data_IF_453310953602
#
_entry.id   IF_453310953602
#
_cell.length_a   1.000
_cell.length_b   1.000
_cell.length_c   1.000
_cell.angle_alpha   90.00
_cell.angle_beta   90.00
_cell.angle_gamma   90.00
#
_symmetry.space_group_name_H-M   'P 1'
#
loop_
_entity.id
_entity.type
_entity.pdbx_description
1 polymer ?
#
# COMPACT_ATOMS: atom_id res chain seq x y z
N UNK A 1 40.65 44.32 -41.83
CA UNK A 1 41.20 44.58 -40.44
C UNK A 1 40.61 45.28 -40.05
N UNK A 2 39.70 44.52 -38.67
CA UNK A 2 38.92 45.48 -37.88
C UNK A 2 39.34 45.47 -36.62
N UNK A 3 38.78 46.95 -36.04
CA UNK A 3 39.07 47.59 -34.96
C UNK A 3 39.28 46.26 -33.24
N UNK A 4 40.03 46.94 -32.60
CA UNK A 4 40.00 46.60 -30.86
C UNK A 4 39.85 48.00 -30.35
N UNK A 5 38.25 47.91 -29.78
CA UNK A 5 37.81 48.61 -28.82
C UNK A 5 37.14 47.83 -27.78
N UNK A 6 37.74 47.77 -26.91
CA UNK A 6 37.18 47.45 -25.43
C UNK A 6 36.26 48.63 -24.90
N UNK A 7 35.18 48.31 -24.24
CA UNK A 7 34.66 48.73 -22.24
C UNK A 7 34.30 48.13 -22.13
N UNK A 8 35.23 48.22 -20.34
CA UNK A 8 34.41 47.54 -19.37
C UNK A 8 33.46 47.53 -18.92
N UNK A 9 32.26 46.65 -18.67
CA UNK A 9 31.19 47.32 -17.40
C UNK A 9 31.47 45.96 -16.32
N UNK A 10 31.43 46.49 -15.43
CA UNK A 10 31.42 46.11 -13.92
C UNK A 10 29.70 45.79 -13.97
N UNK A 11 29.62 44.50 -13.45
CA UNK A 11 28.06 44.20 -13.33
C UNK A 11 28.29 43.10 -12.00
N UNK A 12 27.99 43.98 -10.69
CA UNK A 12 27.64 43.07 -9.64
C UNK A 12 27.09 41.51 -9.62
N UNK A 13 27.12 40.19 -8.77
CA UNK A 13 26.61 39.36 -8.80
C UNK A 13 25.41 39.91 -8.20
N UNK A 14 23.97 39.84 -9.05
CA UNK A 14 22.66 39.94 -8.58
C UNK A 14 22.73 38.73 -8.25
N UNK A 15 22.50 39.00 -6.77
CA UNK A 15 22.07 37.57 -5.85
C UNK A 15 21.01 37.50 -5.89
N UNK A 16 20.06 36.27 -6.14
CA UNK A 16 18.71 35.91 -6.87
C UNK A 16 18.33 35.48 -5.54
N UNK A 17 17.64 36.35 -4.97
CA UNK A 17 17.47 36.23 -3.89
C UNK A 17 15.47 34.87 -4.37
N UNK A 18 16.13 33.86 -3.52
CA UNK A 18 15.11 32.71 -4.24
C UNK A 18 13.51 33.26 -3.47
N UNK A 19 12.16 33.01 -4.63
CA UNK A 19 11.07 33.41 -3.73
C UNK A 19 11.00 32.47 -2.42
N UNK A 20 10.50 33.25 -1.11
CA UNK A 20 10.64 32.16 -0.17
C UNK A 20 9.36 31.69 -0.30
N UNK A 21 9.56 30.35 -0.38
CA UNK A 21 8.12 29.61 -0.58
C UNK A 21 7.16 30.36 1.20
N UNK A 22 6.16 30.08 0.63
CA UNK A 22 4.49 30.81 1.46
C UNK A 22 4.96 29.67 2.81
N UNK A 23 5.32 30.57 3.92
CA UNK A 23 5.35 29.28 5.22
C UNK A 23 3.68 28.53 5.10
N UNK A 24 3.72 27.30 4.91
CA UNK A 24 2.21 26.79 4.96
C UNK A 24 2.34 26.80 6.78
N UNK A 25 1.45 27.52 7.50
CA UNK A 25 1.02 27.23 8.62
C UNK A 25 0.29 25.93 8.94
N UNK A 26 1.48 24.78 8.65
CA UNK A 26 0.72 23.30 9.17
C UNK A 26 0.32 23.42 10.63
N UNK A 27 -0.63 22.29 11.15
CA UNK A 27 -1.44 22.26 12.11
C UNK A 27 -0.19 21.58 13.64
N UNK A 28 -0.57 21.86 14.73
CA UNK A 28 0.54 20.97 15.91
C UNK A 28 0.25 19.54 15.27
N UNK A 29 1.48 19.21 15.66
CA UNK A 29 1.26 17.30 15.53
C UNK A 29 2.16 16.78 16.80
N UNK A 30 1.49 15.67 17.04
CA UNK A 30 2.23 15.03 18.42
C UNK A 30 2.59 13.28 17.79
N UNK A 31 3.89 12.56 18.14
CA UNK A 31 4.20 11.51 18.33
C UNK A 31 4.07 10.84 19.78
N UNK A 32 3.73 10.03 19.45
CA UNK A 32 2.64 8.99 20.89
C UNK A 32 4.24 7.55 20.60
N UNK A 33 5.14 7.64 21.32
CA UNK A 33 5.60 6.70 21.41
C UNK A 33 5.74 5.82 22.35
N UNK A 34 5.21 4.33 22.83
CA UNK A 34 4.94 3.60 24.42
C UNK A 34 4.63 4.58 25.32
N UNK A 35 3.59 5.06 25.26
CA UNK A 35 3.38 5.90 26.41
C UNK A 35 3.56 7.77 26.62
N UNK A 36 4.55 7.46 25.97
CA UNK A 36 5.35 9.30 25.68
C UNK A 36 5.02 9.95 24.26
N UNK A 37 4.26 10.94 24.80
CA UNK A 37 3.51 12.11 24.05
C UNK A 37 5.25 13.17 23.64
N UNK A 38 5.24 13.52 22.37
CA UNK A 38 6.22 14.54 22.22
C UNK A 38 5.68 15.14 20.78
N UNK A 39 6.14 16.21 20.83
CA UNK A 39 6.08 17.40 19.58
C UNK A 39 6.29 16.48 18.39
N UNK A 40 5.69 16.83 17.77
CA UNK A 40 6.47 16.36 15.87
C UNK A 40 7.03 17.52 15.34
N UNK A 41 7.95 17.22 14.62
CA UNK A 41 8.83 18.12 13.93
C UNK A 41 7.82 18.72 12.57
N UNK A 42 7.93 20.14 12.17
CA UNK A 42 6.88 20.12 11.15
C UNK A 42 7.02 19.48 9.75
N UNK A 43 8.05 19.20 9.48
CA UNK A 43 8.59 18.28 8.17
C UNK A 43 7.42 17.09 8.29
N UNK A 44 7.64 16.31 9.51
CA UNK A 44 6.98 15.06 10.09
C UNK A 44 5.37 15.11 9.54
N UNK A 45 5.26 16.37 10.08
CA UNK A 45 3.49 16.95 10.08
C UNK A 45 3.26 16.98 8.59
N UNK A 46 4.06 18.00 7.72
CA UNK A 46 3.88 18.10 6.44
C UNK A 46 3.68 17.03 5.54
N UNK A 47 4.38 15.65 5.94
CA UNK A 47 4.26 14.22 5.25
C UNK A 47 3.74 13.78 5.62
N UNK A 48 2.64 13.97 6.60
CA UNK A 48 1.76 13.41 7.28
C UNK A 48 0.34 13.85 6.34
N UNK A 49 0.07 15.59 6.41
CA UNK A 49 -1.09 16.37 5.91
C UNK A 49 -1.25 15.80 4.56
N UNK A 50 0.41 16.01 3.66
CA UNK A 50 0.81 15.43 2.33
C UNK A 50 -0.21 14.61 1.65
N UNK A 51 0.88 12.99 2.63
CA UNK A 51 0.08 11.61 2.55
C UNK A 51 -1.69 11.56 2.84
N UNK A 52 -1.85 12.45 3.60
CA UNK A 52 -3.37 12.25 3.92
C UNK A 52 -4.73 12.61 2.70
N UNK A 53 -3.77 13.96 2.62
CA UNK A 53 -4.54 14.86 1.01
C UNK A 53 -4.59 13.72 -0.08
N UNK A 54 -3.17 13.17 0.23
CA UNK A 54 -3.07 12.29 -1.16
C UNK A 54 -4.01 10.78 -1.02
N UNK A 55 -3.99 10.02 0.25
CA UNK A 55 -4.38 9.39 0.39
C UNK A 55 -6.55 9.42 0.40
N UNK A 56 -6.41 10.78 0.64
CA UNK A 56 -8.18 10.63 0.24
C UNK A 56 -8.95 10.68 -1.51
N UNK A 57 -7.99 11.72 -2.20
CA UNK A 57 -7.67 11.67 -3.51
C UNK A 57 -8.01 10.04 -4.27
N UNK A 58 -6.76 9.23 -3.56
CA UNK A 58 -6.55 7.70 -3.84
C UNK A 58 -7.57 7.59 -3.98
N UNK A 59 -8.71 7.75 -2.65
CA UNK A 59 -9.94 6.65 -2.47
C UNK A 59 -11.19 7.65 -3.05
N UNK A 60 -11.23 9.11 -3.40
CA UNK A 60 -12.47 8.96 -4.11
C UNK A 60 -12.11 8.63 -5.56
N UNK A 61 -11.01 8.68 -6.57
CA UNK A 61 -10.89 8.27 -7.59
C UNK A 61 -10.97 6.72 -7.81
N UNK A 62 -10.85 5.75 -6.35
CA UNK A 62 -11.22 4.46 -6.79
C UNK A 62 -12.38 4.11 -6.82
N UNK A 63 -13.03 5.18 -6.08
CA UNK A 63 -15.05 4.73 -5.60
C UNK A 63 -15.18 5.64 -7.14
N UNK A 64 -14.45 6.48 -8.00
CA UNK A 64 -14.93 7.17 -9.44
C UNK A 64 -14.45 5.58 -10.44
N UNK A 65 -13.50 5.19 -10.17
CA UNK A 65 -13.23 4.11 -10.99
C UNK A 65 -13.94 2.81 -10.68
N UNK A 66 -13.99 2.32 -9.31
CA UNK A 66 -15.30 1.58 -9.50
C UNK A 66 -16.49 1.56 -10.02
N UNK A 67 -16.81 2.65 -9.96
CA UNK A 67 -18.44 3.09 -10.76
C UNK A 67 -18.34 2.60 -12.12
N UNK A 68 -17.54 3.37 -12.53
CA UNK A 68 -17.26 3.48 -14.53
C UNK A 68 -17.46 2.02 -14.58
N UNK A 69 -16.23 1.22 -13.86
CA UNK A 69 -15.94 -0.28 -14.24
C UNK A 69 -17.26 -0.94 -13.76
N UNK A 70 -18.07 -1.10 -13.02
CA UNK A 70 -19.48 -1.45 -12.52
C UNK A 70 -20.13 -1.17 -13.76
N UNK A 71 -20.36 -0.10 -14.52
CA UNK A 71 -21.04 0.24 -15.68
C UNK A 71 -20.58 -0.57 -16.57
N UNK A 72 -19.40 -0.56 -16.93
CA UNK A 72 -18.42 -1.05 -18.46
C UNK A 72 -18.91 -2.56 -18.08
N UNK A 73 -18.95 -3.60 -16.71
CA UNK A 73 -19.46 -4.99 -16.39
C UNK A 73 -20.66 -4.80 -16.75
N UNK A 74 -21.90 -4.17 -16.42
CA UNK A 74 -23.19 -4.11 -16.75
C UNK A 74 -23.65 -4.09 -18.55
N UNK A 75 -22.45 -3.41 -18.89
CA UNK A 75 -23.21 -2.70 -20.46
C UNK A 75 -22.41 -4.16 -21.17
N UNK A 76 -21.29 -4.13 -21.20
CA UNK A 76 -19.93 -5.68 -21.55
C UNK A 76 -20.59 -6.86 -20.65
N UNK A 77 -21.27 -7.82 -21.69
CA UNK A 77 -21.67 -8.90 -21.16
C UNK A 77 -20.08 -9.97 -20.72
N UNK A 78 -20.18 -10.87 -19.66
CA UNK A 78 -19.04 -11.40 -19.49
C UNK A 78 -18.09 -12.44 -20.66
N UNK A 79 -16.91 -12.07 -20.66
CA UNK A 79 -15.81 -12.43 -21.92
C UNK A 79 -15.39 -11.20 -22.93
N UNK A 80 -16.49 -10.27 -23.07
CA UNK A 80 -16.49 -9.14 -24.08
C UNK A 80 -15.25 -8.49 -23.87
N UNK A 81 -14.35 -7.99 -25.09
CA UNK A 81 -13.28 -7.02 -24.81
C UNK A 81 -13.65 -5.89 -25.43
N UNK A 82 -13.38 -4.57 -24.97
CA UNK A 82 -13.56 -3.32 -25.90
C UNK A 82 -12.30 -2.79 -25.69
N UNK A 83 -11.52 -2.30 -27.05
CA UNK A 83 -10.42 -1.64 -27.41
C UNK A 83 -10.71 -0.28 -27.65
N UNK A 84 -9.86 0.75 -27.15
CA UNK A 84 -10.31 2.37 -27.82
C UNK A 84 -9.28 2.44 -28.10
N UNK A 85 -8.79 2.62 -29.91
CA UNK A 85 -7.30 2.79 -30.10
C UNK A 85 -6.94 3.95 -29.70
N UNK A 86 -5.96 3.99 -29.22
CA UNK A 86 -4.62 4.86 -28.94
C UNK A 86 -5.04 5.25 -27.37
N UNK A 87 -5.95 4.64 -27.18
CA UNK A 87 -6.53 4.65 -25.13
C UNK A 87 -6.17 3.51 -24.57
N UNK A 88 -7.03 2.83 -24.35
CA UNK A 88 -7.28 1.02 -23.85
C UNK A 88 -7.86 0.08 -24.58
N UNK A 89 -7.57 -0.71 -23.92
CA UNK A 89 -8.66 -1.87 -23.96
C UNK A 89 -8.71 -2.26 -22.69
N UNK A 90 -10.33 -3.06 -22.50
CA UNK A 90 -11.13 -3.26 -21.16
C UNK A 90 -11.32 -4.84 -21.71
N UNK A 91 -11.15 -5.56 -20.87
CA UNK A 91 -11.40 -6.89 -20.48
C UNK A 91 -12.45 -7.33 -19.73
N UNK A 92 -13.60 -8.14 -19.77
CA UNK A 92 -14.44 -7.93 -18.97
C UNK A 92 -14.53 -9.69 -18.57
N UNK A 93 -13.75 -10.34 -17.99
CA UNK A 93 -13.24 -11.56 -17.28
C UNK A 93 -14.18 -12.14 -16.15
N UNK A 94 -15.08 -13.29 -16.44
CA UNK A 94 -16.24 -14.23 -15.40
C UNK A 94 -14.54 -14.87 -15.24
N UNK A 95 -14.63 -15.13 -13.67
CA UNK A 95 -13.96 -16.23 -13.18
C UNK A 95 -14.85 -17.43 -11.81
N UNK A 96 -15.29 -18.11 -12.42
CA UNK A 96 -15.89 -19.17 -11.17
C UNK A 96 -14.97 -19.77 -9.87
N UNK A 97 -15.02 -19.29 -8.41
CA UNK A 97 -14.57 -20.12 -7.75
C UNK A 97 -15.65 -20.89 -7.10
N UNK A 98 -14.23 -22.65 -7.00
CA UNK A 98 -15.05 -23.40 -6.25
C UNK A 98 -14.75 -23.66 -4.95
N UNK A 99 -15.25 -23.70 -4.20
CA UNK A 99 -15.12 -24.23 -2.30
C UNK A 99 -15.66 -25.27 -2.33
N UNK A 100 -14.98 -26.26 -1.86
CA UNK A 100 -15.11 -27.34 -1.43
C UNK A 100 -16.00 -27.01 -0.06
N UNK A 101 -17.03 -27.63 0.36
CA UNK A 101 -17.63 -27.55 1.42
C UNK A 101 -17.85 -28.54 2.36
N UNK A 102 -18.30 -30.06 1.71
CA UNK A 102 -18.41 -31.35 2.53
C UNK A 102 -17.07 -32.12 1.70
N UNK A 103 -15.82 -32.17 2.00
CA UNK A 103 -14.41 -33.20 1.60
C UNK A 103 -15.31 -34.54 1.75
N UNK A 104 -15.76 -35.08 3.03
CA UNK A 104 -16.14 -36.43 3.20
C UNK A 104 -17.00 -36.67 2.07
N UNK A 105 -17.95 -35.99 2.03
CA UNK A 105 -19.46 -36.44 1.06
C UNK A 105 -18.78 -36.26 -0.44
N UNK A 106 -17.98 -35.52 -1.00
CA UNK A 106 -17.07 -34.97 -2.28
C UNK A 106 -16.07 -36.56 -2.34
N UNK A 107 -15.52 -37.00 -1.23
CA UNK A 107 -14.78 -38.26 -1.40
C UNK A 107 -15.45 -39.55 -1.64
N UNK A 108 -16.45 -39.58 -0.88
CA UNK A 108 -17.72 -40.70 -1.00
C UNK A 108 -18.12 -41.02 -2.38
N UNK A 109 -18.43 -39.64 -3.18
CA UNK A 109 -18.77 -39.86 -4.48
C UNK A 109 -17.67 -39.83 -5.65
N UNK A 110 -16.93 -39.61 -5.19
CA UNK A 110 -15.64 -39.05 -6.03
C UNK A 110 -14.66 -40.86 -6.35
N UNK A 111 -14.56 -41.60 -4.86
CA UNK A 111 -14.31 -42.83 -4.76
C UNK A 111 -12.65 -42.54 -4.74
N UNK A 112 -12.28 -43.30 -5.52
CA UNK A 112 -10.32 -43.29 -5.38
C UNK A 112 -10.09 -42.03 -5.95
N UNK A 113 -10.83 -41.68 -7.22
CA UNK A 113 -10.88 -40.00 -7.96
C UNK A 113 -10.65 -38.74 -7.04
N UNK A 114 -10.62 -39.04 -5.42
CA UNK A 114 -10.55 -37.93 -4.86
C UNK A 114 -9.35 -37.18 -4.82
N UNK A 115 -8.17 -37.90 -5.07
CA UNK A 115 -6.71 -37.86 -4.51
C UNK A 115 -6.88 -37.03 -5.72
N UNK A 116 -6.38 -38.04 -6.79
CA UNK A 116 -6.34 -36.95 -8.40
C UNK A 116 -7.09 -35.66 -8.95
N UNK A 117 -7.86 -35.23 -8.08
CA UNK A 117 -9.26 -34.46 -8.29
C UNK A 117 -8.57 -33.10 -7.43
N UNK A 118 -8.53 -33.13 -6.43
CA UNK A 118 -8.33 -32.47 -4.81
C UNK A 118 -6.95 -32.51 -4.61
N UNK A 119 -6.40 -31.35 -4.49
CA UNK A 119 -4.93 -30.82 -3.69
C UNK A 119 -5.55 -30.49 -2.19
N UNK A 120 -4.89 -31.17 -1.15
CA UNK A 120 -5.39 -30.57 0.36
C UNK A 120 -3.65 -29.76 1.06
N UNK A 121 -4.36 -28.27 1.28
CA UNK A 121 -3.03 -27.67 1.75
C UNK A 121 -3.37 -27.44 3.39
N UNK A 122 -2.54 -27.75 4.06
CA UNK A 122 -2.83 -27.31 5.80
C UNK A 122 -2.40 -25.94 6.32
N UNK A 123 -2.62 -24.93 6.77
CA UNK A 123 -2.04 -23.57 6.77
C UNK A 123 -2.40 -23.81 8.13
N UNK A 124 -0.92 -23.25 9.18
CA UNK A 124 -0.83 -23.34 10.14
C UNK A 124 -0.45 -21.72 10.56
N UNK A 125 -1.73 -21.25 11.06
CA UNK A 125 -1.66 -20.00 11.77
C UNK A 125 -0.81 -19.71 13.34
N UNK A 126 0.05 -19.57 13.48
CA UNK A 126 0.88 -19.16 14.92
C UNK A 126 -0.08 -18.55 16.22
N UNK A 127 -0.48 -18.99 17.25
CA UNK A 127 -0.88 -17.80 18.22
C UNK A 127 -0.10 -16.97 18.88
N UNK A 128 -0.65 -15.85 19.61
CA UNK A 128 0.50 -15.05 19.82
C UNK A 128 0.98 -15.21 20.96
N UNK A 129 0.91 -16.02 21.45
CA UNK A 129 1.48 -17.49 22.76
C UNK A 129 2.53 -17.86 22.20
N UNK A 130 2.59 -18.35 21.37
CA UNK A 130 3.46 -19.44 20.30
C UNK A 130 4.53 -17.78 19.83
N UNK A 131 3.96 -17.02 19.34
CA UNK A 131 5.12 -16.13 18.58
C UNK A 131 6.02 -15.46 19.69
N UNK A 132 5.21 -15.21 20.78
CA UNK A 132 5.41 -14.60 21.87
C UNK A 132 6.98 -15.49 22.46
N UNK A 133 6.93 -16.91 22.53
CA UNK A 133 8.01 -17.98 22.69
C UNK A 133 9.02 -17.85 21.93
N UNK A 134 8.33 -17.42 20.77
CA UNK A 134 9.67 -17.56 19.61
C UNK A 134 10.77 -16.45 19.45
N UNK A 135 9.78 -15.04 19.99
CA UNK A 135 10.70 -13.89 20.11
C UNK A 135 11.37 -14.27 21.64
N UNK A 136 11.03 -14.52 22.55
CA UNK A 136 11.75 -14.67 23.52
C UNK A 136 12.80 -15.27 23.99
N UNK A 137 14.06 -14.26 24.30
CA UNK A 137 15.16 -14.92 23.83
C UNK A 137 15.92 -15.69 25.41
N UNK A 138 15.40 -16.12 26.25
CA UNK A 138 15.53 -16.53 27.62
C UNK A 138 14.68 -17.68 27.57
N UNK A 139 13.50 -17.58 26.73
CA UNK A 139 12.89 -19.65 26.68
C UNK A 139 13.67 -20.23 26.05
N UNK A 140 13.81 -21.44 27.10
CA UNK A 140 14.50 -22.40 26.36
C UNK A 140 14.34 -22.79 24.93
N UNK A 141 13.44 -23.21 24.49
CA UNK A 141 12.96 -23.44 23.15
C UNK A 141 13.10 -22.53 22.20
N UNK A 142 13.23 -21.52 22.35
CA UNK A 142 13.15 -20.33 21.61
C UNK A 142 13.90 -20.31 20.49
N UNK A 143 15.34 -20.82 20.15
CA UNK A 143 16.48 -21.38 19.01
C UNK A 143 15.94 -22.39 18.44
N UNK A 144 15.41 -23.55 19.09
CA UNK A 144 14.97 -24.24 18.13
C UNK A 144 13.84 -24.07 17.37
N UNK A 145 12.63 -23.00 17.88
CA UNK A 145 11.62 -22.72 17.23
C UNK A 145 11.60 -21.54 16.09
N UNK A 146 12.46 -20.76 16.27
CA UNK A 146 13.27 -19.85 15.27
C UNK A 146 13.74 -20.70 14.34
N UNK A 147 14.29 -21.69 14.08
CA UNK A 147 14.71 -22.52 12.95
C UNK A 147 13.40 -23.29 12.35
N UNK A 148 12.36 -23.18 13.20
CA UNK A 148 10.79 -23.36 11.85
C UNK A 148 10.29 -22.16 11.05
N UNK A 149 10.89 -21.19 11.97
CA UNK A 149 9.98 -20.03 11.26
C UNK A 149 10.78 -18.97 10.28
N UNK A 150 10.46 -18.36 9.94
CA UNK A 150 11.26 -17.07 8.86
C UNK A 150 10.35 -15.89 9.43
N UNK A 151 10.63 -15.27 10.25
CA UNK A 151 11.05 -13.85 10.77
C UNK A 151 10.99 -12.79 9.66
N UNK A 152 9.97 -11.77 9.10
CA UNK A 152 9.63 -11.13 8.40
C UNK A 152 9.22 -10.00 9.76
N UNK A 153 10.37 -8.88 9.03
CA UNK A 153 9.64 -7.46 10.17
C UNK A 153 9.37 -6.53 8.62
N UNK A 154 7.93 -5.64 8.61
CA UNK A 154 7.36 -4.91 8.11
C UNK A 154 6.55 -3.71 8.83
N UNK A 155 7.06 -2.46 8.49
CA UNK A 155 6.11 -1.15 9.07
C UNK A 155 5.41 -1.09 7.74
N UNK A 156 4.39 -0.74 8.28
CA UNK A 156 3.26 -0.02 7.21
C UNK A 156 2.52 1.52 8.00
N UNK A 157 2.57 2.10 6.95
CA UNK A 157 2.00 3.46 7.47
C UNK A 157 0.52 3.87 6.88
N UNK A 158 -0.64 3.80 7.68
CA UNK A 158 -1.64 3.76 7.50
C UNK A 158 -2.21 5.46 7.84
N UNK A 159 -3.00 5.84 7.27
CA UNK A 159 -3.57 6.75 7.30
C UNK A 159 -5.07 6.64 7.60
N UNK A 160 -5.16 7.46 8.63
CA UNK A 160 -6.77 7.33 9.27
C UNK A 160 -7.41 9.06 9.43
N UNK A 161 -8.74 9.04 9.53
CA UNK A 161 -9.08 10.61 10.30
C UNK A 161 -8.92 10.74 11.46
N UNK A 162 -8.23 11.55 11.47
CA UNK A 162 -7.39 12.21 13.36
C UNK A 162 -9.17 12.34 13.99
N UNK A 163 -8.73 12.33 15.27
CA UNK A 163 -9.40 12.35 16.20
C UNK A 163 -9.97 13.80 16.44
N UNK A 164 -10.87 14.33 16.19
CA UNK A 164 -11.56 15.90 16.50
C UNK A 164 -11.26 16.12 18.01
N UNK A 165 -10.23 17.10 18.27
CA UNK A 165 -10.09 17.76 19.72
C UNK A 165 -11.44 18.38 20.21
#
# INVERSE_FOLDING_TARGET
MLKSFFPSKSGAPTEIKAPAEPVRQLPAGQIENDGFITSADQDLIALACDGWALKQQIDDLQKQLKAITDRLQTSLGAGAALAVDGVCRVTVSNRQTFKLVDPGRCEALLGGRFADLVSTSVEYTPTDKLKEMVLDGDHPLSNGLRGCFVLKDSASVTFRPGKAL
#
